data_IF_376196107679
#
_entry.id   IF_376196107679
#
_cell.length_a   1.000
_cell.length_b   1.000
_cell.length_c   1.000
_cell.angle_alpha   90.00
_cell.angle_beta   90.00
_cell.angle_gamma   90.00
#
_symmetry.space_group_name_H-M   'P 1'
#
loop_
_entity.id
_entity.type
_entity.pdbx_description
1 polymer ?
#
# COMPACT_ATOMS: atom_id res chain seq x y z
N UNK A 1 -22.58 -16.65 -19.80
CA UNK A 1 -24.10 -15.98 -19.34
C UNK A 1 -23.40 -14.80 -18.01
N UNK A 2 -23.48 -13.38 -18.48
CA UNK A 2 -22.94 -12.59 -17.94
C UNK A 2 -24.71 -12.70 -16.70
N UNK A 3 -24.05 -12.23 -15.57
CA UNK A 3 -25.32 -12.66 -14.19
C UNK A 3 -25.87 -11.12 -14.07
N UNK A 4 -25.84 -10.30 -14.69
CA UNK A 4 -26.95 -8.77 -14.67
C UNK A 4 -27.63 -8.50 -16.00
N UNK A 5 -28.76 -8.40 -15.41
CA UNK A 5 -29.43 -7.55 -16.49
C UNK A 5 -28.86 -6.12 -17.12
N UNK A 6 -28.40 -5.88 -18.27
CA UNK A 6 -27.93 -4.73 -18.79
C UNK A 6 -28.95 -3.39 -18.08
N UNK A 7 -28.56 -2.70 -17.72
CA UNK A 7 -28.93 -1.01 -17.21
C UNK A 7 -29.43 -0.47 -18.35
N UNK A 8 -30.89 -0.30 -17.95
CA UNK A 8 -31.51 0.68 -18.64
C UNK A 8 -30.93 1.87 -19.07
N UNK A 9 -30.85 2.28 -20.60
CA UNK A 9 -29.70 3.83 -21.02
C UNK A 9 -30.65 4.69 -20.84
N UNK A 10 -30.63 5.95 -20.18
CA UNK A 10 -31.51 6.95 -20.61
C UNK A 10 -31.48 8.26 -21.87
N UNK A 11 -32.23 7.83 -22.42
CA UNK A 11 -32.33 8.80 -23.89
C UNK A 11 -30.81 9.70 -23.56
N UNK A 12 -30.20 10.34 -24.82
CA UNK A 12 -28.94 11.38 -25.03
C UNK A 12 -30.06 12.70 -24.77
N UNK A 13 -30.74 12.81 -25.46
CA UNK A 13 -31.18 14.48 -25.94
C UNK A 13 -32.67 14.26 -26.07
N UNK A 14 -33.27 15.31 -26.19
CA UNK A 14 -35.10 15.32 -26.10
C UNK A 14 -35.52 14.94 -27.56
N UNK A 15 -34.71 14.97 -28.58
CA UNK A 15 -35.07 14.34 -29.67
C UNK A 15 -35.67 12.83 -29.68
N UNK A 16 -34.46 12.20 -29.54
CA UNK A 16 -34.67 10.92 -29.28
C UNK A 16 -35.75 10.29 -27.99
N UNK A 17 -35.68 11.06 -27.05
CA UNK A 17 -36.94 11.23 -26.40
C UNK A 17 -38.31 11.11 -26.96
N UNK A 18 -38.33 12.44 -27.59
CA UNK A 18 -40.03 12.30 -28.28
C UNK A 18 -39.72 11.33 -29.38
N UNK A 19 -39.11 11.25 -30.20
CA UNK A 19 -39.06 9.84 -31.22
C UNK A 19 -39.19 7.92 -30.47
N UNK A 20 -39.11 7.71 -29.98
CA UNK A 20 -39.87 6.99 -28.52
C UNK A 20 -40.82 7.13 -28.48
N UNK A 21 -41.36 8.37 -27.29
CA UNK A 21 -42.45 8.20 -27.08
C UNK A 21 -43.42 8.22 -27.80
N UNK A 22 -43.48 9.30 -29.12
CA UNK A 22 -44.35 8.76 -30.64
C UNK A 22 -44.53 7.18 -30.47
N UNK A 23 -44.02 6.72 -30.58
CA UNK A 23 -44.31 5.20 -31.32
C UNK A 23 -45.22 4.57 -30.10
N UNK A 24 -44.15 4.52 -28.90
CA UNK A 24 -45.63 4.22 -27.46
C UNK A 24 -45.32 4.47 -26.38
N UNK A 25 -46.25 5.70 -25.87
CA UNK A 25 -46.22 6.37 -25.24
C UNK A 25 -45.85 5.20 -23.61
N UNK A 26 -46.87 4.28 -23.86
CA UNK A 26 -46.70 3.89 -21.98
C UNK A 26 -45.72 2.43 -22.42
N UNK A 27 -45.17 1.74 -22.85
CA UNK A 27 -44.11 1.44 -23.11
C UNK A 27 -42.72 2.17 -22.47
N UNK A 28 -42.91 3.20 -23.52
CA UNK A 28 -41.30 4.23 -23.08
C UNK A 28 -41.35 5.18 -21.85
N UNK A 29 -42.72 5.43 -21.39
CA UNK A 29 -42.88 5.71 -19.73
C UNK A 29 -42.43 4.52 -18.95
N UNK A 30 -43.02 3.20 -18.83
CA UNK A 30 -42.21 2.21 -18.00
C UNK A 30 -40.69 1.89 -17.99
N UNK A 31 -40.19 1.88 -19.39
CA UNK A 31 -38.74 1.67 -19.17
C UNK A 31 -38.11 3.33 -18.60
N UNK A 32 -38.17 4.09 -18.69
CA UNK A 32 -37.84 5.24 -17.94
C UNK A 32 -38.05 4.91 -15.99
N UNK A 33 -39.16 5.18 -16.37
CA UNK A 33 -39.66 4.36 -14.76
C UNK A 33 -38.87 3.52 -13.89
N UNK A 34 -38.49 2.18 -15.00
CA UNK A 34 -37.76 1.08 -14.55
C UNK A 34 -35.83 1.71 -14.66
N UNK A 35 -35.49 2.61 -15.48
CA UNK A 35 -34.42 3.16 -15.36
C UNK A 35 -34.03 3.93 -14.34
N UNK A 36 -34.83 4.56 -13.82
CA UNK A 36 -34.49 6.00 -12.91
C UNK A 36 -34.90 4.67 -11.33
N UNK A 37 -35.74 3.77 -11.29
CA UNK A 37 -35.53 3.54 -10.17
C UNK A 37 -34.28 2.31 -9.72
N UNK A 38 -33.65 1.87 -11.05
CA UNK A 38 -32.61 1.29 -10.91
C UNK A 38 -31.86 2.02 -10.76
N UNK A 39 -31.23 3.28 -10.93
CA UNK A 39 -30.24 4.30 -10.69
C UNK A 39 -30.54 4.90 -8.71
N UNK A 40 -31.74 5.00 -8.61
CA UNK A 40 -31.87 5.29 -7.33
C UNK A 40 -31.59 3.78 -6.18
N UNK A 41 -31.96 2.79 -6.49
CA UNK A 41 -31.15 1.67 -6.19
C UNK A 41 -29.86 1.71 -6.13
N UNK A 42 -28.95 2.09 -6.73
CA UNK A 42 -27.54 1.98 -6.95
C UNK A 42 -27.08 3.20 -5.59
N UNK A 43 -27.77 4.61 -5.70
CA UNK A 43 -26.96 5.51 -4.98
C UNK A 43 -26.83 4.80 -3.62
N UNK A 44 -27.24 4.04 -2.88
CA UNK A 44 -26.70 3.67 -1.29
C UNK A 44 -25.41 2.47 -1.63
N UNK A 45 -25.65 1.79 -2.82
CA UNK A 45 -23.91 1.21 -3.54
C UNK A 45 -23.15 1.92 -3.44
N UNK A 46 -23.45 2.78 -4.25
CA UNK A 46 -21.95 3.52 -4.81
C UNK A 46 -21.58 4.81 -3.69
N UNK A 47 -22.72 5.23 -2.64
CA UNK A 47 -22.16 6.01 -1.29
C UNK A 47 -21.37 4.58 -0.42
N UNK A 48 -22.06 3.73 -0.31
CA UNK A 48 -21.19 2.49 0.28
C UNK A 48 -19.58 2.23 -0.60
N UNK A 49 -19.48 2.35 -1.77
CA UNK A 49 -18.46 1.95 -2.62
C UNK A 49 -17.42 3.07 -2.13
N UNK A 50 -17.79 4.13 -2.25
CA UNK A 50 -16.61 5.45 -1.45
C UNK A 50 -16.20 5.38 -0.88
N UNK A 51 -17.28 5.42 0.53
CA UNK A 51 -16.44 5.26 1.85
C UNK A 51 -15.64 4.12 2.09
N UNK A 52 -15.95 3.00 1.28
CA UNK A 52 -15.05 1.65 1.55
C UNK A 52 -13.28 1.79 0.75
N UNK A 53 -13.74 3.16 -0.62
CA UNK A 53 -12.65 3.46 -1.02
C UNK A 53 -11.88 4.44 -0.42
N UNK A 54 -12.67 4.99 0.61
CA UNK A 54 -11.52 6.54 1.36
C UNK A 54 -11.42 5.56 2.73
N UNK A 55 -11.62 4.67 3.06
CA UNK A 55 -11.22 3.46 4.24
C UNK A 55 -10.01 2.90 3.88
N UNK A 56 -9.63 2.30 2.75
CA UNK A 56 -9.18 1.35 2.24
C UNK A 56 -7.84 2.41 2.09
N UNK A 57 -7.83 3.59 1.03
CA UNK A 57 -6.93 5.26 0.80
C UNK A 57 -6.42 5.14 2.30
N UNK A 58 -7.14 5.06 3.51
CA UNK A 58 -6.19 5.74 4.62
C UNK A 58 -5.67 4.22 5.42
N UNK A 59 -5.87 3.42 5.18
CA UNK A 59 -5.36 2.17 5.01
C UNK A 59 -3.88 1.93 4.72
N UNK A 60 -3.85 1.93 3.60
CA UNK A 60 -2.79 2.51 2.47
C UNK A 60 -1.87 3.42 3.06
N UNK A 61 -2.38 4.84 2.88
CA UNK A 61 -1.73 5.64 4.13
C UNK A 61 -0.49 5.08 5.24
N UNK A 62 -1.62 4.52 5.90
CA UNK A 62 -1.04 4.18 7.33
C UNK A 62 0.31 3.54 7.03
N UNK A 63 0.05 1.98 6.30
CA UNK A 63 0.88 1.06 6.29
C UNK A 63 2.07 1.44 5.13
N UNK A 64 2.10 2.85 4.52
CA UNK A 64 3.22 3.30 4.00
C UNK A 64 3.86 4.14 5.06
N UNK A 65 3.58 4.62 5.96
CA UNK A 65 3.93 5.53 7.06
C UNK A 65 4.26 4.13 7.97
N UNK A 66 3.81 3.09 7.99
CA UNK A 66 4.61 1.81 8.95
C UNK A 66 5.90 1.34 8.54
N UNK A 67 5.46 1.10 6.89
CA UNK A 67 6.85 0.34 6.12
C UNK A 67 8.02 1.96 6.23
N UNK A 68 7.95 2.98 5.94
CA UNK A 68 8.86 3.89 6.24
C UNK A 68 9.41 3.91 7.34
N UNK A 69 8.98 3.50 8.50
CA UNK A 69 9.44 3.33 9.78
C UNK A 69 10.25 2.20 9.80
N UNK A 70 9.77 1.34 9.79
CA UNK A 70 10.75 -0.20 9.74
C UNK A 70 11.93 0.38 8.87
N UNK A 71 11.92 0.58 7.88
CA UNK A 71 12.71 0.50 6.99
C UNK A 71 13.75 1.61 7.33
N UNK A 72 13.76 2.90 8.14
CA UNK A 72 14.54 3.81 9.03
C UNK A 72 15.26 3.04 10.01
N UNK A 73 14.83 1.94 10.81
CA UNK A 73 14.91 1.21 11.97
C UNK A 73 15.73 0.11 11.58
N UNK A 74 15.50 -0.33 10.53
CA UNK A 74 16.26 -1.26 9.68
C UNK A 74 17.90 -0.66 9.25
N UNK A 75 17.82 0.25 8.04
CA UNK A 75 18.79 0.83 7.96
C UNK A 75 19.77 1.49 9.44
N UNK A 76 18.98 1.97 10.23
CA UNK A 76 19.94 2.17 11.94
C UNK A 76 20.02 1.44 12.44
N UNK A 77 19.48 -0.33 12.11
CA UNK A 77 19.86 -1.14 12.55
C UNK A 77 21.42 -1.55 12.53
N UNK A 78 21.33 -1.92 10.44
CA UNK A 78 22.40 -2.23 10.05
C UNK A 78 23.76 -1.39 10.50
N UNK A 79 23.78 0.17 9.93
CA UNK A 79 24.48 0.86 10.37
C UNK A 79 25.43 0.75 11.47
N UNK A 80 24.56 0.52 12.77
CA UNK A 80 24.66 0.02 14.90
C UNK A 80 25.71 -1.07 14.09
N UNK A 81 25.64 -2.12 13.84
CA UNK A 81 25.98 -3.50 13.51
C UNK A 81 27.12 -3.17 12.81
N UNK A 82 27.18 -2.79 12.00
CA UNK A 82 28.80 -2.28 11.18
C UNK A 82 29.76 -1.68 12.00
N UNK A 83 29.73 -0.54 12.70
CA UNK A 83 29.93 0.37 13.78
C UNK A 83 30.76 -0.68 14.44
N UNK A 84 30.09 -1.54 15.18
CA UNK A 84 30.02 -2.32 16.28
C UNK A 84 31.13 -3.29 16.02
N UNK A 85 30.95 -3.91 14.39
CA UNK A 85 31.77 -4.77 13.74
C UNK A 85 33.48 -4.27 14.05
N UNK A 86 33.15 -2.99 13.36
CA UNK A 86 34.79 -2.40 13.25
C UNK A 86 35.28 -2.10 14.40
N UNK A 87 34.52 -1.64 15.68
CA UNK A 87 34.71 -1.31 16.81
C UNK A 87 35.68 -3.05 17.22
N UNK A 88 34.58 -3.57 17.10
CA UNK A 88 35.37 -5.16 17.51
C UNK A 88 36.91 -5.29 16.68
N UNK A 89 36.79 -5.41 15.58
CA UNK A 89 38.24 -5.76 14.84
C UNK A 89 39.30 -4.50 15.25
N UNK A 90 39.30 -3.73 15.63
CA UNK A 90 40.05 -3.12 16.34
C UNK A 90 40.61 -3.31 17.36
N UNK A 91 39.58 -3.47 18.43
CA UNK A 91 40.22 -3.52 19.55
C UNK A 91 40.94 -5.25 19.40
N UNK A 92 40.32 -6.06 18.46
CA UNK A 92 41.02 -7.77 18.70
C UNK A 92 42.56 -7.33 17.56
N UNK A 93 42.91 -6.84 17.17
CA UNK A 93 44.33 -6.28 16.72
C UNK A 93 44.80 -5.74 17.38
N UNK A 94 44.31 -4.63 18.34
CA UNK A 94 45.02 -4.01 19.58
C UNK A 94 45.58 -5.52 20.66
N UNK A 95 44.49 -5.90 20.68
CA UNK A 95 44.65 -7.21 22.09
C UNK A 95 45.99 -8.33 21.39
N UNK A 96 45.58 -8.66 19.83
CA UNK A 96 46.93 -9.25 19.33
C UNK A 96 48.63 -8.93 19.37
N UNK A 97 48.32 -7.46 19.44
CA UNK A 97 49.28 -6.71 19.46
C UNK A 97 49.80 -6.22 20.69
N UNK A 98 49.30 -6.54 22.20
CA UNK A 98 49.80 -6.70 23.23
C UNK A 98 50.15 -8.12 23.59
N UNK A 99 49.46 -8.76 22.96
CA UNK A 99 50.02 -10.42 23.24
C UNK A 99 51.53 -10.63 22.92
N UNK A 100 51.25 -9.99 21.29
CA UNK A 100 52.38 -10.27 20.90
C UNK A 100 53.77 -9.56 21.56
N UNK A 101 53.97 -8.39 22.04
CA UNK A 101 54.73 -7.84 22.92
C UNK A 101 54.85 -8.27 23.96
N UNK A 102 53.60 -9.13 24.69
CA UNK A 102 54.03 -9.50 26.43
C UNK A 102 55.13 -11.11 26.01
N UNK A 103 54.47 -11.90 25.18
CA UNK A 103 55.04 -12.47 24.70
C UNK A 103 56.97 -12.09 24.43
N UNK A 104 57.37 -11.25 23.71
CA UNK A 104 58.14 -10.99 23.33
C UNK A 104 59.45 -10.87 25.11
N UNK A 105 58.77 -10.31 25.66
CA UNK A 105 58.89 -9.31 27.41
C UNK A 105 59.01 -10.42 27.60
N UNK A 106 58.60 -11.61 28.12
CA UNK A 106 58.87 -13.03 28.56
C UNK A 106 60.23 -14.11 27.66
N UNK A 107 59.70 -13.61 26.45
CA UNK A 107 61.06 -14.60 25.91
C UNK A 107 62.76 -13.24 26.37
N UNK A 108 62.42 -12.27 26.43
CA UNK A 108 63.91 -11.65 26.83
C UNK A 108 64.43 -11.29 28.48
N UNK A 109 63.18 -11.94 29.17
CA UNK A 109 62.87 -11.88 30.50
C UNK A 109 63.72 -13.33 30.95
N UNK A 110 63.77 -14.05 30.04
CA UNK A 110 64.69 -15.54 30.27
C UNK A 110 65.38 -15.71 28.83
N UNK A 111 66.70 -15.36 29.04
CA UNK A 111 67.98 -15.23 28.10
C UNK A 111 68.54 -16.73 28.69
N UNK A 112 68.45 -17.89 28.09
CA UNK A 112 69.13 -18.93 27.81
C UNK A 112 70.66 -18.45 27.97
#
# INVERSE_FOLDING_TARGET
MPAHPTPPTLPRDRAEFEAHYAKDPDQWFQYLSDAYAWMKEQEPSQAAADRKLVELQVQVENLQKELQLCQTETTRAIAQVDYIEKRLDAKEKELEAVRLDLYKAQTAAFPT
#
